data_IF_470657346128
#
_entry.id   IF_470657346128
#
_cell.length_a   1.000
_cell.length_b   1.000
_cell.length_c   1.000
_cell.angle_alpha   90.00
_cell.angle_beta   90.00
_cell.angle_gamma   90.00
#
_symmetry.space_group_name_H-M   'P 1'
#
loop_
_entity.id
_entity.type
_entity.pdbx_description
1 polymer ?
#
# COMPACT_ATOMS: atom_id res chain seq x y z
N UNK A 1 -10.58 -1.78 -10.22
CA UNK A 1 -9.62 -1.47 -9.84
C UNK A 1 -9.32 -2.07 -8.55
N UNK A 2 -7.94 -2.58 -8.51
CA UNK A 2 -8.27 -2.98 -6.66
C UNK A 2 -7.78 -1.89 -5.44
N UNK A 3 -8.27 -2.13 -4.34
CA UNK A 3 -8.29 -1.48 -2.98
C UNK A 3 -8.22 -2.01 -1.90
N UNK A 4 -6.94 -0.80 -1.29
CA UNK A 4 -6.47 -1.31 -0.32
C UNK A 4 -7.84 -0.77 1.50
N UNK A 5 -7.61 -1.74 2.43
CA UNK A 5 -7.80 -1.37 3.58
C UNK A 5 -6.85 -1.77 4.70
N UNK A 6 -7.19 -1.21 6.28
CA UNK A 6 -6.27 -1.50 6.91
C UNK A 6 -7.47 -2.05 8.26
N UNK A 7 -6.85 -3.26 8.55
CA UNK A 7 -7.26 -4.06 9.59
C UNK A 7 -6.38 -4.45 11.00
N UNK A 8 -6.95 -4.42 11.90
CA UNK A 8 -6.37 -4.40 13.04
C UNK A 8 -6.93 -5.85 13.71
N UNK A 9 -5.97 -6.93 13.70
CA UNK A 9 -7.03 -8.33 14.07
C UNK A 9 -6.21 -7.98 16.02
N UNK A 10 -7.83 -8.41 16.33
CA UNK A 10 -7.24 -9.15 18.03
C UNK A 10 -6.31 -9.75 18.44
N UNK A 11 -5.81 -9.35 19.34
CA UNK A 11 -4.27 -10.41 19.91
C UNK A 11 -4.96 -11.53 20.80
N UNK A 12 -4.21 -12.86 20.04
CA UNK A 12 -4.87 -13.96 20.77
C UNK A 12 -5.71 -14.72 19.40
N UNK A 13 -5.77 -14.13 18.47
CA UNK A 13 -6.62 -15.28 17.16
C UNK A 13 -5.46 -16.12 16.83
N UNK A 14 -6.08 -17.08 16.47
CA UNK A 14 -5.34 -18.27 16.18
C UNK A 14 -4.41 -18.11 14.74
N UNK A 15 -3.79 -18.07 13.86
CA UNK A 15 -3.31 -18.15 12.86
C UNK A 15 -3.73 -16.74 12.13
N UNK A 16 -3.57 -15.25 12.80
CA UNK A 16 -3.62 -14.35 12.49
C UNK A 16 -4.23 -13.77 10.76
N UNK A 17 -3.11 -14.28 10.53
CA UNK A 17 -2.87 -14.31 8.40
C UNK A 17 -4.55 -14.84 7.65
N UNK A 18 -4.96 -16.11 8.19
CA UNK A 18 -5.76 -16.73 7.39
C UNK A 18 -7.27 -16.14 8.18
N UNK A 19 -7.23 -15.81 9.51
CA UNK A 19 -8.63 -15.32 9.89
C UNK A 19 -8.88 -13.90 9.47
N UNK A 20 -7.51 -13.10 9.29
CA UNK A 20 -7.98 -12.03 8.55
C UNK A 20 -8.65 -11.71 6.66
N UNK A 21 -8.30 -13.24 6.26
CA UNK A 21 -8.61 -12.84 4.90
C UNK A 21 -9.83 -13.93 4.54
N UNK A 22 -10.19 -14.74 6.17
CA UNK A 22 -11.55 -15.03 5.52
C UNK A 22 -12.35 -14.16 5.95
N UNK A 23 -12.22 -13.48 7.13
CA UNK A 23 -13.01 -12.18 7.54
C UNK A 23 -13.41 -11.37 6.47
N UNK A 24 -12.25 -11.28 5.86
CA UNK A 24 -12.65 -10.14 4.47
C UNK A 24 -13.49 -10.66 3.45
N UNK A 25 -13.36 -12.39 2.65
CA UNK A 25 -13.86 -12.91 2.75
C UNK A 25 -15.52 -13.14 2.27
N UNK A 26 -15.89 -13.31 3.96
CA UNK A 26 -17.49 -13.58 4.29
C UNK A 26 -18.09 -12.58 3.74
N UNK A 27 -17.23 -10.99 3.62
CA UNK A 27 -18.12 -9.95 3.00
C UNK A 27 -17.90 -9.79 1.64
N UNK A 28 -16.83 -9.91 1.27
CA UNK A 28 -16.64 -9.96 -0.30
C UNK A 28 -16.88 -10.94 -1.23
N UNK A 29 -16.97 -11.89 -1.07
CA UNK A 29 -17.36 -13.33 -1.24
C UNK A 29 -15.95 -14.45 -1.31
N UNK A 30 -15.76 -15.57 -2.06
CA UNK A 30 -14.49 -16.11 -2.13
C UNK A 30 -13.99 -15.50 -2.97
N UNK A 31 -12.34 -15.71 -2.80
CA UNK A 31 -11.77 -15.13 -3.75
C UNK A 31 -11.28 -13.50 -3.69
N UNK A 32 -12.02 -12.86 -2.93
CA UNK A 32 -12.72 -11.51 -3.20
C UNK A 32 -11.34 -10.46 -2.62
N UNK A 33 -10.32 -11.76 -1.89
CA UNK A 33 -9.01 -11.10 -1.62
C UNK A 33 -7.89 -11.24 -2.74
N UNK A 34 -7.14 -9.91 -3.31
CA UNK A 34 -5.80 -10.35 -3.60
C UNK A 34 -5.04 -10.54 -2.96
N UNK A 35 -4.79 -9.99 -1.80
CA UNK A 35 -3.26 -10.13 -1.18
C UNK A 35 -3.92 -9.58 0.28
N UNK A 36 -2.68 -10.08 1.20
CA UNK A 36 -2.78 -9.57 2.74
C UNK A 36 -1.17 -9.29 2.93
N UNK A 37 -1.00 -8.27 3.18
CA UNK A 37 0.38 -7.72 3.89
C UNK A 37 0.81 -7.57 5.05
N UNK A 38 0.93 -7.91 5.71
CA UNK A 38 1.92 -7.97 7.37
C UNK A 38 2.16 -6.61 7.47
N UNK A 39 1.78 -5.87 8.84
CA UNK A 39 1.89 -4.55 8.56
C UNK A 39 3.43 -4.70 10.44
N UNK A 40 3.10 -5.41 11.20
CA UNK A 40 4.15 -5.55 12.41
C UNK A 40 2.76 -5.80 13.32
N UNK A 41 3.24 -6.60 14.26
CA UNK A 41 2.47 -6.68 15.44
C UNK A 41 0.58 -7.68 15.06
N UNK A 42 -0.17 -7.07 15.22
CA UNK A 42 -1.84 -7.43 15.06
C UNK A 42 -2.29 -6.75 13.63
N UNK A 43 -1.04 -5.72 12.98
CA UNK A 43 -1.89 -4.85 11.62
C UNK A 43 -1.76 -5.42 10.68
N UNK A 44 -2.51 -5.38 9.56
CA UNK A 44 -2.90 -6.03 8.23
C UNK A 44 -3.10 -4.83 7.40
N UNK A 45 -2.84 -4.98 6.03
CA UNK A 45 -3.08 -4.07 4.90
C UNK A 45 -3.77 -5.16 3.73
N UNK A 46 -5.30 -4.92 3.83
CA UNK A 46 -5.83 -6.23 2.76
C UNK A 46 -6.03 -5.20 1.56
N UNK A 47 -5.78 -5.94 0.15
CA UNK A 47 -6.12 -5.73 -0.78
C UNK A 47 -7.38 -6.38 -1.27
N UNK A 48 -8.86 -5.68 -1.83
CA UNK A 48 -9.60 -6.74 -2.85
C UNK A 48 -9.70 -6.59 -3.86
N UNK A 49 -10.20 -7.10 -4.64
CA UNK A 49 -9.67 -7.34 -6.52
C UNK A 49 -10.48 -6.18 -7.14
N UNK A 50 -11.23 -5.55 -6.45
CA UNK A 50 -12.36 -4.68 -7.18
C UNK A 50 -13.32 -3.65 -6.31
N UNK A 51 -13.31 -2.94 -7.30
CA UNK A 51 -14.24 -1.75 -6.77
C UNK A 51 -15.48 -2.17 -6.60
N UNK A 52 -16.36 -3.13 -7.05
CA UNK A 52 -17.38 -3.54 -6.76
C UNK A 52 -17.47 -4.35 -5.73
N UNK A 53 -16.31 -5.14 -4.98
CA UNK A 53 -16.08 -5.55 -3.78
C UNK A 53 -15.96 -5.03 -2.67
N UNK A 54 -14.87 -4.01 -2.89
CA UNK A 54 -14.93 -2.97 -2.20
C UNK A 54 -16.07 -2.29 -1.46
N UNK A 55 -16.77 -1.62 -2.29
CA UNK A 55 -18.18 -1.38 -2.11
C UNK A 55 -19.11 -1.89 -1.04
N UNK A 56 -18.65 -3.90 -1.24
CA UNK A 56 -19.21 -4.45 0.03
C UNK A 56 -18.83 -4.24 1.66
N UNK A 57 -17.35 -4.03 1.29
CA UNK A 57 -16.77 -3.07 2.62
C UNK A 57 -17.35 -2.09 3.08
N UNK A 58 -17.38 -0.99 2.30
CA UNK A 58 -18.09 0.17 2.41
C UNK A 58 -18.49 0.18 3.34
N UNK A 59 -19.74 -0.74 3.69
CA UNK A 59 -21.17 0.55 4.28
C UNK A 59 -21.27 -0.29 5.67
N UNK A 60 -20.47 -1.49 6.54
CA UNK A 60 -20.46 -2.00 7.56
C UNK A 60 -18.64 -0.88 8.03
N UNK A 61 -18.23 -0.89 7.36
CA UNK A 61 -16.95 -0.35 7.67
C UNK A 61 -16.14 -1.67 8.81
N UNK A 62 -16.47 -2.66 8.43
CA UNK A 62 -16.22 -3.73 9.77
C UNK A 62 -16.19 -5.11 9.11
N UNK A 63 -15.62 -5.84 9.38
CA UNK A 63 -15.64 -7.18 9.46
C UNK A 63 -15.99 -8.41 10.82
N UNK A 64 -15.90 -9.55 11.04
CA UNK A 64 -16.29 -10.01 11.72
C UNK A 64 -15.13 -11.44 11.99
N UNK A 65 -14.04 -11.05 13.33
CA UNK A 65 -13.20 -12.13 13.33
C UNK A 65 -14.13 -12.58 14.58
N UNK A 66 -14.32 -14.16 14.09
CA UNK A 66 -14.94 -15.00 14.90
C UNK A 66 -16.26 -14.47 15.80
N UNK A 67 -16.26 -13.76 16.94
CA UNK A 67 -17.18 -13.32 17.87
C UNK A 67 -17.15 -11.69 18.03
N UNK A 68 -15.87 -11.36 17.61
CA UNK A 68 -15.44 -9.86 17.66
C UNK A 68 -16.09 -9.19 16.08
N UNK A 69 -16.70 -8.16 16.22
CA UNK A 69 -16.70 -7.37 14.95
C UNK A 69 -15.62 -6.13 15.26
N UNK A 70 -14.61 -6.22 13.99
CA UNK A 70 -13.25 -5.37 13.82
C UNK A 70 -13.32 -4.32 12.47
N UNK A 71 -13.10 -3.62 12.83
CA UNK A 71 -13.33 -1.78 12.01
C UNK A 71 -12.50 -2.39 10.80
N UNK A 72 -12.76 -2.07 9.43
CA UNK A 72 -12.48 -2.01 8.43
C UNK A 72 -11.98 -0.82 7.86
N UNK A 73 -10.50 0.12 7.59
CA UNK A 73 -10.20 1.58 7.28
C UNK A 73 -10.12 1.61 5.44
N UNK A 74 -10.68 2.68 4.65
CA UNK A 74 -10.28 2.50 3.70
C UNK A 74 -9.00 3.35 3.51
N UNK A 75 -7.88 2.32 2.93
CA UNK A 75 -6.57 3.19 3.11
C UNK A 75 -6.60 4.43 2.22
N UNK A 76 -6.20 5.56 2.19
CA UNK A 76 -6.14 6.51 1.18
C UNK A 76 -5.35 6.15 0.33
N UNK A 77 -5.07 7.12 -0.89
CA UNK A 77 -4.21 6.84 -1.64
C UNK A 77 -2.80 6.71 -1.28
N UNK A 78 -2.41 5.52 -1.41
CA UNK A 78 -0.92 5.33 -0.78
C UNK A 78 0.08 6.06 -1.16
N UNK A 79 1.03 6.78 0.21
CA UNK A 79 2.23 7.06 -0.28
C UNK A 79 3.29 6.57 -0.45
N UNK A 80 3.78 6.06 -2.00
CA UNK A 80 4.75 5.17 -1.99
C UNK A 80 6.05 6.14 -2.34
N UNK A 81 7.39 4.95 -2.21
CA UNK A 81 8.75 5.68 -2.55
C UNK A 81 9.02 4.72 -3.88
N UNK A 82 9.33 5.54 -5.21
CA UNK A 82 9.72 5.22 -5.83
C UNK A 82 11.02 5.55 -6.30
N UNK A 83 12.12 4.54 -6.44
CA UNK A 83 13.41 4.20 -6.78
C UNK A 83 13.97 4.17 -8.13
N UNK A 84 14.71 5.39 -8.29
CA UNK A 84 15.13 5.16 -10.09
C UNK A 84 16.46 5.07 -10.30
N UNK A 85 16.92 4.18 -10.38
CA UNK A 85 18.15 3.65 -10.78
C UNK A 85 18.34 3.70 -12.21
N UNK A 86 20.04 4.05 -12.16
CA UNK A 86 20.75 4.73 -14.06
C UNK A 86 20.14 5.52 -14.78
N UNK A 87 19.46 6.51 -13.73
CA UNK A 87 19.31 7.90 -14.23
C UNK A 87 20.21 8.61 -14.80
N UNK A 88 20.36 8.80 -15.85
CA UNK A 88 21.34 10.34 -16.88
C UNK A 88 21.23 11.49 -15.47
N UNK A 89 22.40 11.89 -15.79
CA UNK A 89 22.82 13.00 -14.79
C UNK A 89 22.08 14.40 -15.34
N UNK A 90 22.15 14.43 -16.43
CA UNK A 90 20.71 15.49 -16.88
C UNK A 90 19.78 15.72 -16.92
N UNK A 91 19.05 14.77 -16.27
CA UNK A 91 17.45 14.71 -15.76
C UNK A 91 17.24 14.92 -14.76
N UNK A 92 16.02 16.74 -15.08
CA UNK A 92 16.06 16.80 -13.65
C UNK A 92 14.93 16.41 -13.05
N UNK A 93 14.72 16.83 -11.77
CA UNK A 93 14.10 16.62 -10.77
C UNK A 93 12.06 16.63 -11.54
N UNK A 94 11.95 17.72 -11.93
CA UNK A 94 10.66 18.15 -12.55
C UNK A 94 10.44 17.05 -13.49
N UNK A 95 11.13 16.69 -14.48
CA UNK A 95 11.03 15.97 -15.36
C UNK A 95 10.58 14.28 -14.82
N UNK A 96 10.90 14.06 -13.59
CA UNK A 96 10.66 13.06 -12.93
C UNK A 96 9.49 12.91 -12.98
N UNK A 97 8.75 14.61 -11.83
CA UNK A 97 7.56 14.42 -11.51
C UNK A 97 6.77 14.00 -12.41
N UNK A 98 6.87 14.73 -13.74
CA UNK A 98 5.94 15.09 -15.03
C UNK A 98 6.34 13.39 -15.19
N UNK A 99 6.83 12.77 -15.33
CA UNK A 99 6.66 11.47 -16.09
C UNK A 99 5.88 10.46 -14.85
N UNK A 100 5.80 10.67 -13.82
CA UNK A 100 5.44 10.02 -12.81
C UNK A 100 3.89 10.65 -12.33
N UNK A 101 3.68 11.82 -13.13
CA UNK A 101 2.06 12.41 -12.93
C UNK A 101 0.88 11.81 -13.35
N UNK A 102 0.77 10.53 -14.57
CA UNK A 102 -0.39 9.68 -14.37
C UNK A 102 -0.13 8.69 -13.60
N UNK A 103 0.30 8.39 -12.93
CA UNK A 103 0.62 6.94 -11.29
C UNK A 103 0.74 8.09 -10.14
N UNK A 104 0.64 9.63 -10.08
CA UNK A 104 0.10 10.37 -8.50
C UNK A 104 0.93 11.16 -8.49
N UNK A 105 0.71 12.31 -7.43
CA UNK A 105 1.54 13.26 -7.11
C UNK A 105 2.62 13.22 -6.81
N UNK A 106 3.42 13.87 -7.38
CA UNK A 106 5.04 14.08 -6.23
C UNK A 106 5.18 14.90 -5.23
N UNK A 107 5.34 14.05 -4.41
CA UNK A 107 5.24 15.08 -2.85
C UNK A 107 7.12 15.48 -2.46
N UNK A 108 7.92 14.65 -3.29
CA UNK A 108 9.35 15.48 -3.39
C UNK A 108 10.15 14.35 -4.15
N UNK A 109 11.33 14.87 -4.17
CA UNK A 109 12.70 13.81 -4.96
C UNK A 109 14.40 14.13 -4.06
N UNK A 110 14.34 12.66 -3.63
CA UNK A 110 15.17 12.44 -2.23
C UNK A 110 16.21 11.96 -3.69
N UNK A 111 17.74 12.70 -3.47
CA UNK A 111 18.63 12.56 -3.89
C UNK A 111 19.71 11.00 -3.25
N UNK A 112 19.48 9.87 -3.52
CA UNK A 112 20.45 8.94 -2.75
C UNK A 112 21.72 9.23 -2.66
N UNK A 113 22.51 9.69 -1.92
CA UNK A 113 23.78 9.09 -1.18
C UNK A 113 24.57 7.77 -0.46
N UNK A 114 26.07 7.97 -0.39
CA UNK A 114 26.68 6.76 0.18
C UNK A 114 26.86 7.37 0.99
N UNK A 115 26.37 6.23 2.50
CA UNK A 115 26.21 6.14 3.90
C UNK A 115 27.45 6.51 4.10
N UNK A 116 28.78 6.25 4.22
CA UNK A 116 29.84 6.67 4.69
C UNK A 116 30.53 7.76 3.66
N UNK A 117 29.74 8.43 2.88
CA UNK A 117 29.90 9.62 1.92
C UNK A 117 28.70 10.49 1.79
N UNK A 118 28.31 11.00 2.51
CA UNK A 118 26.88 11.83 2.17
C UNK A 118 26.91 12.69 1.37
N UNK A 119 27.92 13.46 0.79
CA UNK A 119 28.59 14.22 -0.22
C UNK A 119 28.26 13.79 -1.49
N UNK A 120 28.53 12.39 -1.90
CA UNK A 120 28.49 12.11 -3.21
C UNK A 120 27.27 11.15 -3.78
N UNK A 121 26.60 11.71 -4.29
CA UNK A 121 25.08 10.91 -4.52
C UNK A 121 25.69 10.04 -5.77
N UNK A 122 24.87 8.75 -5.55
CA UNK A 122 24.41 7.33 -6.42
C UNK A 122 24.01 7.24 -7.56
N UNK A 123 23.44 8.15 -7.70
CA UNK A 123 22.68 8.52 -9.26
C UNK A 123 21.36 8.21 -9.24
N UNK A 124 21.05 7.49 -8.02
CA UNK A 124 19.58 6.94 -7.59
C UNK A 124 19.18 7.95 -7.02
N UNK A 125 17.65 8.29 -7.43
CA UNK A 125 16.33 9.25 -6.98
C UNK A 125 15.50 8.53 -6.83
N UNK A 126 15.32 8.90 -5.55
CA UNK A 126 13.34 8.15 -4.67
C UNK A 126 12.42 9.74 -5.00
N UNK A 127 11.95 9.21 -5.62
CA UNK A 127 10.80 10.18 -5.92
C UNK A 127 9.40 9.49 -4.31
N UNK A 128 9.15 10.70 -3.90
CA UNK A 128 8.19 10.09 -3.09
C UNK A 128 6.25 10.54 -3.66
N UNK A 129 5.86 9.19 -3.77
CA UNK A 129 4.17 9.99 -4.75
C UNK A 129 3.36 9.68 -3.61
N UNK A 130 2.23 10.61 -3.59
CA UNK A 130 1.24 10.10 -3.30
C UNK A 130 0.66 9.34 -4.61
N UNK A 131 -0.39 8.71 -4.59
CA UNK A 131 -0.34 7.66 -5.87
C UNK A 131 -2.25 8.10 -5.87
N UNK A 132 -2.65 8.44 -7.33
CA UNK A 132 -3.58 9.19 -7.44
C UNK A 132 -5.01 8.09 -7.55
N UNK A 133 -4.33 6.77 -7.27
CA UNK A 133 -5.40 5.81 -6.88
C UNK A 133 -5.05 4.76 -5.75
N UNK A 134 -5.75 3.73 -5.08
CA UNK A 134 -5.10 3.32 -4.04
C UNK A 134 -4.61 1.96 -4.75
N UNK A 135 -3.12 2.19 -4.90
CA UNK A 135 -2.23 1.03 -5.19
C UNK A 135 -2.26 0.10 -4.34
N UNK A 136 -2.50 -1.49 -5.02
CA UNK A 136 -1.86 -2.81 -4.01
C UNK A 136 -0.37 -2.39 -3.77
N UNK A 137 -0.10 -1.85 -2.76
CA UNK A 137 1.55 -1.85 -2.40
C UNK A 137 2.17 -3.04 -2.35
N UNK A 138 3.00 -3.02 -3.67
CA UNK A 138 4.01 -3.61 -4.26
C UNK A 138 5.41 -3.01 -3.75
N UNK A 139 5.95 -3.60 -2.48
CA UNK A 139 7.21 -3.12 -1.98
C UNK A 139 7.64 -4.07 -2.97
N UNK A 140 8.86 -3.22 -3.42
CA UNK A 140 9.73 -4.12 -4.64
C UNK A 140 10.98 -4.84 -3.66
N UNK A 141 11.11 -6.45 -4.41
CA UNK A 141 12.16 -7.15 -4.17
C UNK A 141 13.25 -6.81 -4.24
#
# INVERSE_FOLDING_TARGET
MAHCFYLEVPEGALSHHDVAIDAVEDVTGAYGVLYLQHLGGCKYLVCVRSQALSSKLSPSRAVNLGNQRVLVDPMGPPVVFVTICRLPPYVHDDILVVSLAPCGNGRGVQHVTFRDNPRKFTGARVVRLEMRNSVPIFMNI
#
